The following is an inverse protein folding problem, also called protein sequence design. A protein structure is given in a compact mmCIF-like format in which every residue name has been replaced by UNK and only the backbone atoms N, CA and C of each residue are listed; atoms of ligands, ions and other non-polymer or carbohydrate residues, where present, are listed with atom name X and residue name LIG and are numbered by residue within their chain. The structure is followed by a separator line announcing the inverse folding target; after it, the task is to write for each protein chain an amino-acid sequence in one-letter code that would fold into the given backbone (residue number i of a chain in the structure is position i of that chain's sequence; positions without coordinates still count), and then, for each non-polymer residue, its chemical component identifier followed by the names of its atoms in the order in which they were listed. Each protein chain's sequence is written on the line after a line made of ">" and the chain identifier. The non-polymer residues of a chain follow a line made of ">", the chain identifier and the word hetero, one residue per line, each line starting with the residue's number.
data_IF_223331239942
#
_entry.id   IF_223331239942
#
_cell.length_a   1.000
_cell.length_b   1.000
_cell.length_c   1.000
_cell.angle_alpha   90.00
_cell.angle_beta   90.00
_cell.angle_gamma   90.00
#
_symmetry.space_group_name_H-M   'P 1'
#
loop_
_entity.id
_entity.type
_entity.pdbx_description
1 polymer ?
#
# COMPACT_ATOMS: atom_id res chain seq x y z
N UNK A 1 -25.00 1.34 -6.82
CA UNK A 1 -23.76 1.60 -5.68
C UNK A 1 -22.86 1.49 -7.09
N UNK A 2 -22.43 2.64 -6.86
CA UNK A 2 -20.54 2.66 -7.89
C UNK A 2 -19.33 2.12 -6.79
N UNK A 3 -18.68 1.50 -7.41
CA UNK A 3 -17.76 0.88 -6.34
C UNK A 3 -16.68 1.69 -6.05
N UNK A 4 -16.55 2.50 -4.74
CA UNK A 4 -15.64 2.82 -4.75
C UNK A 4 -13.74 2.23 -4.46
N UNK A 5 -12.85 3.20 -5.32
CA UNK A 5 -11.52 2.97 -5.43
C UNK A 5 -10.65 3.60 -4.78
N UNK A 6 -9.36 3.34 -3.97
CA UNK A 6 -8.53 3.92 -3.77
C UNK A 6 -7.31 4.02 -4.54
N UNK A 7 -6.77 5.32 -5.06
CA UNK A 7 -4.96 5.06 -5.17
C UNK A 7 -4.25 5.48 -4.02
N UNK A 8 -3.38 5.29 -4.03
CA UNK A 8 -2.83 5.22 -2.59
C UNK A 8 -0.90 4.84 -2.84
N UNK A 9 -0.49 5.58 -1.79
CA UNK A 9 1.22 5.75 -1.96
C UNK A 9 1.39 5.23 -0.84
N UNK A 10 2.86 4.10 -0.49
CA UNK A 10 3.51 3.28 0.73
C UNK A 10 4.94 3.76 0.38
N UNK A 11 5.50 3.89 1.09
CA UNK A 11 6.86 3.75 1.29
C UNK A 11 7.97 2.85 2.51
N UNK A 12 8.75 2.45 2.52
CA UNK A 12 9.42 2.00 3.21
C UNK A 12 9.70 2.90 4.66
N UNK A 13 10.05 2.48 6.02
CA UNK A 13 10.65 3.79 7.28
C UNK A 13 11.56 4.65 6.93
N UNK A 14 12.10 4.56 6.14
CA UNK A 14 13.52 5.79 5.89
C UNK A 14 12.78 6.64 4.54
N UNK A 15 11.48 6.45 3.83
CA UNK A 15 11.39 6.91 3.33
C UNK A 15 11.71 7.18 1.82
N UNK A 16 12.83 6.36 1.16
CA UNK A 16 13.52 6.11 0.07
C UNK A 16 12.97 5.34 -0.94
N UNK A 17 11.68 4.68 -0.78
CA UNK A 17 11.53 3.71 -2.00
C UNK A 17 9.78 3.55 -1.76
N UNK A 18 9.02 4.23 -2.83
CA UNK A 18 7.86 4.37 -2.40
C UNK A 18 7.10 3.35 -3.95
N UNK A 19 6.09 2.99 -3.49
CA UNK A 19 4.92 2.07 -4.54
C UNK A 19 3.73 2.68 -4.15
N UNK A 20 3.44 2.70 -5.60
CA UNK A 20 1.78 3.26 -5.83
C UNK A 20 0.83 2.01 -6.27
N UNK A 21 -0.31 1.91 -5.66
CA UNK A 21 -1.28 0.72 -6.30
C UNK A 21 -2.83 1.29 -5.71
N UNK A 22 -3.43 0.55 -6.16
CA UNK A 22 -5.12 0.86 -6.50
C UNK A 22 -5.62 -0.26 -5.56
N UNK A 23 -6.64 -0.48 -4.59
CA UNK A 23 -7.71 -1.14 -3.84
C UNK A 23 -9.35 -0.67 -4.35
N UNK A 24 -9.99 -1.96 -3.60
CA UNK A 24 -11.18 -1.19 -3.39
C UNK A 24 -11.54 -0.92 -1.95
N UNK A 25 -10.10 -1.40 -1.19
CA UNK A 25 -10.62 -1.53 0.21
C UNK A 25 -8.84 -1.45 1.24
N UNK A 26 -8.97 0.04 0.80
CA UNK A 26 -7.35 0.29 1.70
C UNK A 26 -6.68 -0.19 2.85
N UNK A 27 -7.56 -0.12 4.19
CA UNK A 27 -7.47 -0.88 5.47
C UNK A 27 -6.95 -1.98 4.95
N UNK A 28 -7.17 -2.69 4.77
CA UNK A 28 -7.27 -4.14 4.17
C UNK A 28 -5.99 -4.31 3.40
N UNK A 29 -5.25 -4.07 2.32
CA UNK A 29 -4.33 -3.67 1.64
C UNK A 29 -3.40 -3.20 2.12
N UNK A 30 -3.07 -2.18 3.06
CA UNK A 30 -2.43 -1.96 4.17
C UNK A 30 -1.86 -3.03 5.13
N UNK A 31 -3.01 -3.77 5.76
CA UNK A 31 -2.47 -5.07 6.85
C UNK A 31 -1.81 -5.59 5.66
N UNK A 32 -2.11 -6.00 4.64
CA UNK A 32 -1.98 -7.17 3.70
C UNK A 32 0.03 -6.78 3.69
N UNK A 33 0.49 -5.44 3.45
CA UNK A 33 1.65 -4.46 3.17
C UNK A 33 2.34 -4.99 4.53
N UNK A 34 1.49 -4.60 5.75
CA UNK A 34 2.62 -4.51 7.32
C UNK A 34 3.03 -6.27 7.36
N UNK A 35 1.93 -7.09 7.11
CA UNK A 35 2.21 -8.36 7.44
C UNK A 35 2.96 -9.51 6.51
N UNK A 36 3.33 -8.99 5.29
CA UNK A 36 4.03 -9.23 4.58
C UNK A 36 3.35 -10.42 3.59
N UNK A 37 2.35 -10.32 3.59
CA UNK A 37 1.31 -11.63 2.76
C UNK A 37 1.42 -12.09 1.35
N UNK A 38 1.59 -10.89 0.80
CA UNK A 38 2.23 -10.88 -0.58
C UNK A 38 4.17 -11.17 -0.98
N UNK A 39 4.39 -11.92 -1.77
CA UNK A 39 5.57 -11.88 -1.94
C UNK A 39 5.83 -10.95 -3.10
N UNK A 40 6.63 -10.07 -3.13
CA UNK A 40 6.91 -9.07 -4.25
C UNK A 40 7.84 -8.43 -3.75
N UNK A 41 7.86 -6.99 -4.77
CA UNK A 41 8.64 -5.73 -4.31
C UNK A 41 8.43 -4.98 -2.83
N UNK A 42 7.09 -4.71 -2.80
CA UNK A 42 7.31 -3.96 -1.38
C UNK A 42 7.26 -4.91 -0.19
N UNK A 43 7.42 -6.50 -0.20
CA UNK A 43 8.11 -7.18 0.83
C UNK A 43 9.39 -6.69 0.72
N UNK A 44 9.74 -7.03 -0.63
CA UNK A 44 11.50 -7.06 -0.78
C UNK A 44 12.24 -5.85 0.08
N UNK A 45 11.35 -4.55 -0.35
CA UNK A 45 11.81 -3.66 0.37
C UNK A 45 11.75 -2.85 1.78
N UNK A 46 10.55 -3.62 2.80
CA UNK A 46 9.70 -3.63 3.75
C UNK A 46 9.19 -2.14 3.38
N UNK A 47 8.30 -1.90 2.39
CA UNK A 47 7.56 -0.99 2.12
C UNK A 47 5.84 -1.21 2.53
N UNK A 48 5.54 -0.57 3.71
CA UNK A 48 4.44 -0.94 4.75
C UNK A 48 3.76 0.45 5.02
N UNK A 49 4.53 1.46 5.05
CA UNK A 49 3.93 3.13 5.38
C UNK A 49 3.16 3.63 4.73
N UNK A 50 1.74 3.56 5.32
CA UNK A 50 0.63 4.76 4.08
C UNK A 50 1.71 6.07 4.26
N UNK A 51 1.82 6.83 3.49
CA UNK A 51 1.52 8.43 3.07
C UNK A 51 0.92 8.73 2.55
N UNK A 52 -0.27 8.30 1.53
CA UNK A 52 -1.11 9.19 0.82
C UNK A 52 -2.09 8.15 0.67
N UNK A 53 -3.46 9.03 -0.03
CA UNK A 53 -4.35 8.07 -0.24
C UNK A 53 -5.87 9.05 -1.47
N UNK A 54 -5.96 9.05 -1.84
CA UNK A 54 -7.36 9.53 -2.62
C UNK A 54 -8.35 8.85 -2.99
N UNK A 55 -9.60 9.09 -3.06
CA UNK A 55 -11.02 8.46 -3.89
C UNK A 55 -11.07 8.66 -5.30
#
# INVERSE_FOLDING_TARGET
>A
MQKQYYIYIITNQRNTVFYTGVTSNLERRIEDHKNKVVKGFTKKYNIDKLVYYEI
#
